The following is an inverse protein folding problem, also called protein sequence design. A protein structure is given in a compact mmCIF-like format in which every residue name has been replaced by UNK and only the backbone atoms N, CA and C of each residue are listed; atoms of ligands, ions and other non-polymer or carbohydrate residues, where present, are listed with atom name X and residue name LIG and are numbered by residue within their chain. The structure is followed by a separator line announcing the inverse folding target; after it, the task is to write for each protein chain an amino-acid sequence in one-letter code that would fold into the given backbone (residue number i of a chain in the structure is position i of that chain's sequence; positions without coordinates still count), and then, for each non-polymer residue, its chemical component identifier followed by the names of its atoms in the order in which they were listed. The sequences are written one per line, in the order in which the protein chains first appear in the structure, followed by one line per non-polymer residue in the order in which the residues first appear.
data_IF_480371138670
#
_entry.id   IF_480371138670
#
_cell.length_a   1.000
_cell.length_b   1.000
_cell.length_c   1.000
_cell.angle_alpha   90.00
_cell.angle_beta   90.00
_cell.angle_gamma   90.00
#
_symmetry.space_group_name_H-M   'P 1'
#
loop_
_entity.id
_entity.type
_entity.pdbx_description
1 polymer ?
#
# COMPACT_ATOMS: atom_id res chain seq x y z
N UNK A 1 -9.42 8.44 -5.28
CA UNK A 1 -7.82 7.85 -4.89
C UNK A 1 -7.25 6.97 -5.78
N UNK A 2 -8.07 5.83 -5.63
CA UNK A 2 -7.97 4.44 -6.78
C UNK A 2 -8.33 5.46 -8.42
N UNK A 3 -9.30 5.66 -8.52
CA UNK A 3 -9.84 6.55 -9.87
C UNK A 3 -8.53 7.11 -10.39
N UNK A 4 -7.70 8.29 -9.69
CA UNK A 4 -6.43 8.68 -10.24
C UNK A 4 -5.42 7.63 -10.59
N UNK A 5 -5.22 6.86 -9.26
CA UNK A 5 -3.96 6.13 -9.43
C UNK A 5 -4.33 4.99 -11.06
N UNK A 6 -5.47 4.83 -11.21
CA UNK A 6 -5.97 4.11 -12.23
C UNK A 6 -5.82 4.67 -13.11
N UNK A 7 -5.72 5.89 -13.37
CA UNK A 7 -5.97 6.46 -14.79
C UNK A 7 -5.39 6.31 -15.74
N UNK A 8 -6.08 6.37 -16.96
CA UNK A 8 -5.25 5.93 -18.33
C UNK A 8 -5.38 6.81 -19.22
N UNK A 9 -4.19 7.24 -19.82
CA UNK A 9 -3.92 8.07 -20.92
C UNK A 9 -4.69 7.64 -22.40
N UNK A 10 -4.28 8.33 -23.52
CA UNK A 10 -5.52 8.20 -24.71
C UNK A 10 -5.53 6.78 -25.01
N UNK A 11 -3.84 6.18 -25.33
CA UNK A 11 -3.67 5.52 -25.67
C UNK A 11 -4.27 3.70 -24.58
N UNK A 12 -4.97 4.38 -23.58
CA UNK A 12 -5.39 3.36 -22.20
C UNK A 12 -4.59 2.52 -21.75
N UNK A 13 -3.09 3.34 -21.47
CA UNK A 13 -2.08 2.74 -20.87
C UNK A 13 -2.24 3.82 -19.28
N UNK A 14 -1.57 3.40 -17.96
CA UNK A 14 -1.79 3.68 -16.60
C UNK A 14 -0.66 5.57 -16.97
N UNK A 15 -0.93 5.95 -16.49
CA UNK A 15 -0.18 7.72 -16.30
C UNK A 15 0.21 7.68 -15.10
N UNK A 16 0.03 6.53 -14.13
CA UNK A 16 1.24 6.87 -12.88
C UNK A 16 1.53 5.26 -13.04
N UNK A 17 3.35 5.09 -12.64
CA UNK A 17 4.01 4.07 -12.59
C UNK A 17 4.18 3.52 -11.47
N UNK A 18 4.17 4.78 -10.68
CA UNK A 18 5.10 4.90 -9.43
C UNK A 18 3.71 5.80 -8.22
N UNK A 19 2.91 5.06 -7.55
CA UNK A 19 2.38 5.27 -6.79
C UNK A 19 2.60 5.21 -5.21
N UNK A 20 2.86 6.24 -4.52
CA UNK A 20 3.22 5.99 -3.03
C UNK A 20 1.87 6.78 -1.96
N UNK A 21 1.50 5.74 -1.16
CA UNK A 21 0.43 5.92 -0.19
C UNK A 21 0.74 6.42 1.17
N UNK A 22 0.58 7.48 1.93
CA UNK A 22 1.22 7.59 3.07
C UNK A 22 -0.31 8.19 4.22
N UNK A 23 -0.70 7.05 5.17
CA UNK A 23 -1.95 6.86 5.41
C UNK A 23 -1.50 6.62 7.36
N UNK A 24 -2.59 7.36 8.05
CA UNK A 24 -2.42 6.71 9.54
C UNK A 24 -2.98 5.35 9.61
N UNK A 25 -2.76 4.77 10.86
CA UNK A 25 -2.64 2.90 10.98
C UNK A 25 -4.35 3.00 11.03
N UNK A 26 -5.23 1.93 10.87
CA UNK A 26 -6.81 1.46 10.98
C UNK A 26 -7.35 2.97 9.86
N UNK A 27 -7.20 2.90 8.81
CA UNK A 27 -7.53 3.74 7.72
C UNK A 27 -7.83 3.07 6.73
N UNK A 28 -7.91 1.97 6.28
CA UNK A 28 -8.71 0.85 5.61
C UNK A 28 -7.77 0.71 4.39
N UNK A 29 -6.21 0.50 4.95
CA UNK A 29 -5.28 0.70 4.11
C UNK A 29 -5.04 -1.10 3.48
N UNK A 30 -5.29 -2.16 4.04
CA UNK A 30 -5.75 -3.63 3.89
C UNK A 30 -6.42 -3.65 3.02
N UNK A 31 -8.05 -3.01 3.08
CA UNK A 31 -8.91 -3.15 2.14
C UNK A 31 -8.62 -2.82 0.88
N UNK A 32 -8.02 -1.36 0.49
CA UNK A 32 -7.74 -0.56 -0.68
C UNK A 32 -6.88 -1.63 -1.38
N UNK A 33 -6.06 -2.18 -0.38
CA UNK A 33 -5.31 -2.88 -1.47
C UNK A 33 -5.16 -4.15 -1.72
N UNK A 34 -6.60 -4.98 -1.21
CA UNK A 34 -7.22 -6.13 -1.36
C UNK A 34 -7.61 -5.62 -2.84
N UNK A 35 -8.11 -4.60 -2.34
CA UNK A 35 -9.68 -4.15 -3.88
C UNK A 35 -8.68 -3.72 -5.45
N UNK A 36 -7.35 -3.05 -4.87
CA UNK A 36 -6.60 -2.53 -5.70
C UNK A 36 -6.22 -4.36 -6.77
N UNK A 37 -5.63 -5.18 -5.76
CA UNK A 37 -5.13 -6.52 -6.24
C UNK A 37 -5.77 -7.17 -7.36
N UNK A 38 -7.00 -7.23 -6.76
CA UNK A 38 -8.94 -7.63 -7.40
C UNK A 38 -8.98 -7.24 -8.70
N UNK A 39 -9.65 -6.01 -8.57
CA UNK A 39 -9.09 -5.26 -9.91
C UNK A 39 -8.50 -5.18 -10.89
N UNK A 40 -7.09 -5.41 -10.66
CA UNK A 40 -5.96 -5.48 -11.24
C UNK A 40 -6.08 -7.02 -12.42
N UNK A 41 -6.06 -7.65 -11.65
CA UNK A 41 -6.21 -9.03 -11.95
C UNK A 41 -7.70 -9.49 -12.89
N UNK A 42 -9.02 -8.37 -12.31
CA UNK A 42 -10.37 -8.63 -13.12
C UNK A 42 -10.06 -7.65 -14.23
N UNK A 43 -9.87 -6.39 -14.46
CA UNK A 43 -9.80 -5.46 -15.72
C UNK A 43 -9.05 -5.88 -16.77
N UNK A 44 -7.77 -6.93 -16.37
CA UNK A 44 -7.02 -7.25 -17.70
C UNK A 44 -6.45 -8.76 -17.26
N UNK A 45 -6.12 -9.10 -18.49
CA UNK A 45 -5.91 -11.09 -18.05
C UNK A 45 -4.53 -10.93 -18.44
N UNK A 46 -3.95 -12.12 -17.57
CA UNK A 46 -2.76 -12.37 -17.68
C UNK A 46 -1.63 -11.48 -16.57
N UNK A 47 -2.36 -10.91 -15.84
CA UNK A 47 -2.21 -9.80 -14.74
C UNK A 47 -1.00 -10.75 -13.93
N UNK A 48 0.63 -10.17 -13.66
CA UNK A 48 1.27 -10.64 -12.73
C UNK A 48 1.40 -9.73 -11.62
N UNK A 49 0.67 -10.03 -10.24
CA UNK A 49 0.83 -8.77 -9.63
C UNK A 49 0.88 -9.81 -8.24
N UNK A 50 1.63 -9.26 -7.71
CA UNK A 50 3.07 -9.31 -6.64
C UNK A 50 2.32 -8.78 -5.05
N UNK A 51 2.79 -9.08 -3.90
CA UNK A 51 2.29 -8.38 -2.37
C UNK A 51 3.55 -8.59 -2.00
N UNK A 52 4.48 -7.64 -1.15
CA UNK A 52 5.08 -8.41 0.05
C UNK A 52 4.47 -7.08 1.34
N UNK A 53 4.84 -7.90 2.52
CA UNK A 53 4.49 -6.26 3.66
C UNK A 53 5.78 -6.45 4.40
N UNK A 54 6.15 -6.26 5.63
CA UNK A 54 7.47 -5.81 6.52
C UNK A 54 7.70 -7.17 6.47
N UNK A 55 7.41 -8.26 6.59
CA UNK A 55 8.35 -9.42 5.97
C UNK A 55 7.09 -10.29 5.40
N UNK A 56 7.52 -11.97 5.27
CA UNK A 56 6.69 -12.49 4.26
C UNK A 56 5.67 -13.45 5.16
N UNK A 57 6.22 -13.34 6.60
CA UNK A 57 4.98 -14.11 7.28
C UNK A 57 4.29 -12.99 7.68
N UNK A 58 4.52 -11.66 7.63
CA UNK A 58 3.38 -10.87 7.89
C UNK A 58 2.36 -11.10 6.57
N UNK A 59 3.05 -11.01 5.31
CA UNK A 59 2.45 -10.94 4.37
C UNK A 59 1.58 -11.88 3.65
N UNK A 60 2.21 -13.29 4.57
CA UNK A 60 1.33 -14.69 4.88
C UNK A 60 0.21 -14.20 5.84
N UNK A 61 0.49 -13.53 6.33
CA UNK A 61 -0.41 -13.75 7.87
C UNK A 61 -2.09 -13.07 7.40
N UNK A 62 -1.44 -11.77 6.67
CA UNK A 62 -2.85 -10.97 6.44
C UNK A 62 -3.73 -11.26 4.57
N UNK A 63 -2.32 -12.19 3.84
CA UNK A 63 -3.68 -12.53 2.61
C UNK A 63 -4.07 -13.79 3.08
N UNK A 64 -3.64 -14.58 4.46
CA UNK A 64 -4.48 -15.99 5.01
C UNK A 64 -5.26 -16.04 5.82
N UNK A 65 -5.40 -15.19 6.45
CA UNK A 65 -5.95 -14.75 7.72
C UNK A 65 -7.52 -13.32 7.49
N UNK A 66 -6.83 -12.38 6.52
CA UNK A 66 -7.79 -11.57 5.99
C UNK A 66 -8.60 -11.49 4.71
N UNK A 67 -7.61 -11.88 3.49
CA UNK A 67 -8.01 -11.43 2.00
C UNK A 67 -8.53 -12.42 2.02
N UNK A 68 -7.79 -14.19 1.98
CA UNK A 68 -8.95 -15.57 1.47
C UNK A 68 -9.94 -15.65 2.26
N UNK A 69 -10.22 -15.37 3.11
CA UNK A 69 -11.63 -15.52 3.57
C UNK A 69 -12.80 -14.33 3.02
N UNK A 70 -12.46 -13.02 2.58
CA UNK A 70 -13.50 -12.29 2.27
C UNK A 70 -13.22 -13.00 0.50
N UNK A 71 -12.42 -13.01 -0.33
CA UNK A 71 -12.30 -13.56 -1.75
C UNK A 71 -13.27 -14.91 -1.59
N UNK A 72 -13.24 -15.77 -0.55
CA UNK A 72 -14.05 -16.93 -0.92
C UNK A 72 -15.54 -16.72 -0.33
N UNK A 73 -15.75 -15.59 0.25
CA UNK A 73 -16.95 -14.78 0.43
C UNK A 73 -17.51 -13.97 -0.77
N UNK A 74 -16.96 -13.75 -1.82
CA UNK A 74 -17.46 -13.35 -2.84
C UNK A 74 -17.85 -13.63 -3.73
N UNK A 75 -18.23 -12.88 -4.36
CA UNK A 75 -18.81 -12.99 -5.86
C UNK A 75 -17.80 -13.86 -7.02
N UNK A 76 -16.55 -13.58 -6.75
CA UNK A 76 -15.62 -13.86 -7.10
C UNK A 76 -14.78 -15.57 -6.85
N UNK A 77 -15.25 -15.61 -5.78
CA UNK A 77 -14.90 -17.30 -5.47
C UNK A 77 -14.65 -18.51 -6.58
N UNK A 78 -15.99 -18.32 -7.29
CA UNK A 78 -15.93 -18.93 -8.62
C UNK A 78 -14.78 -18.85 -9.52
N UNK A 79 -14.41 -17.60 -9.80
CA UNK A 79 -13.41 -17.60 -10.80
C UNK A 79 -11.45 -17.73 -10.36
N UNK A 80 -11.36 -18.34 -9.15
CA UNK A 80 -10.02 -18.42 -8.37
C UNK A 80 -9.43 -19.98 -8.16
N UNK A 81 -8.76 -19.97 -8.35
CA UNK A 81 -8.05 -21.18 -7.39
C UNK A 81 -6.63 -20.71 -6.79
N UNK A 82 -6.90 -21.18 -5.18
CA UNK A 82 -5.93 -20.57 -4.22
C UNK A 82 -5.01 -21.76 -3.80
N UNK A 83 -3.49 -21.20 -4.00
CA UNK A 83 -2.86 -22.50 -3.66
C UNK A 83 -1.69 -22.23 -2.27
N UNK A 84 -1.80 -22.92 -1.37
CA UNK A 84 -1.53 -22.49 -0.44
C UNK A 84 0.10 -23.02 0.44
N UNK A 85 0.72 -23.95 -0.63
CA UNK A 85 2.00 -23.62 0.17
C UNK A 85 2.97 -22.89 0.16
N UNK A 86 3.72 -23.41 1.41
CA UNK A 86 5.00 -22.23 1.38
C UNK A 86 5.80 -21.92 0.61
N UNK A 87 6.03 -20.74 0.33
CA UNK A 87 6.67 -20.59 -0.48
C UNK A 87 6.32 -20.49 -2.34
N UNK A 88 5.17 -20.70 -2.03
CA UNK A 88 4.27 -20.85 -3.37
C UNK A 88 2.59 -20.30 -3.42
N UNK A 89 2.21 -19.57 -2.35
CA UNK A 89 1.26 -18.93 -2.42
C UNK A 89 1.27 -18.04 -3.01
N UNK A 90 -0.21 -17.92 -3.80
CA UNK A 90 -1.18 -17.70 -5.19
C UNK A 90 -2.52 -17.86 -4.67
N UNK A 91 -2.95 -16.61 -5.44
CA UNK A 91 -4.66 -17.00 -6.14
C UNK A 91 -4.30 -16.60 -7.68
N UNK A 92 -4.64 -18.34 -8.62
CA UNK A 92 -4.61 -17.78 -10.08
C UNK A 92 -6.46 -17.59 -10.17
N UNK A 93 -6.70 -16.98 -11.47
CA UNK A 93 -7.60 -16.46 -12.06
C UNK A 93 -8.37 -17.05 -13.11
N UNK A 94 -8.75 -16.64 -13.31
CA UNK A 94 -9.70 -17.57 -14.74
C UNK A 94 -9.42 -17.04 -15.91
N UNK A 95 -9.26 -15.96 -16.04
CA UNK A 95 -8.27 -15.16 -17.44
C UNK A 95 -6.76 -15.06 -17.28
N UNK A 96 -6.59 -16.15 -16.61
CA UNK A 96 -4.49 -16.34 -16.20
C UNK A 96 -4.06 -15.75 -15.67
N UNK A 97 -4.34 -14.51 -14.74
CA UNK A 97 -4.34 -13.57 -13.90
C UNK A 97 -3.41 -14.52 -12.89
N UNK A 98 -2.20 -13.99 -11.92
CA UNK A 98 -1.56 -14.72 -10.84
C UNK A 98 -1.38 -13.16 -9.54
N UNK A 99 -1.89 -13.81 -8.53
CA UNK A 99 -1.58 -12.95 -7.64
C UNK A 99 -1.08 -13.82 -6.51
N UNK A 100 0.63 -13.37 -6.05
CA UNK A 100 1.66 -14.05 -5.71
C UNK A 100 2.16 -13.31 -3.73
N UNK A 101 2.51 -13.85 -3.34
CA UNK A 101 3.43 -13.36 -2.22
C UNK A 101 4.69 -13.57 -2.40
N UNK A 102 5.22 -12.22 -2.07
CA UNK A 102 6.84 -12.38 -2.39
C UNK A 102 7.32 -11.43 -1.63
N UNK A 103 8.96 -12.50 -0.95
CA UNK A 103 9.56 -12.32 0.33
C UNK A 103 10.28 -11.38 0.69
N UNK A 104 10.69 -10.30 1.57
CA UNK A 104 11.25 -9.15 1.47
C UNK A 104 12.90 -9.77 0.96
N UNK A 105 13.29 -9.97 0.20
CA UNK A 105 15.09 -10.33 -0.19
C UNK A 105 14.92 -9.57 -1.68
N UNK A 106 16.27 -9.34 -1.77
CA UNK A 106 17.16 -9.25 -3.03
C UNK A 106 16.62 -9.69 -4.30
N UNK A 107 16.08 -11.19 -3.80
CA UNK A 107 16.14 -11.58 -5.01
C UNK A 107 14.20 -11.72 -5.26
N UNK A 108 13.76 -11.14 -4.77
CA UNK A 108 11.90 -11.53 -5.21
C UNK A 108 12.20 -10.43 -6.58
N UNK A 109 11.12 -11.28 -6.95
CA UNK A 109 10.91 -11.00 -8.45
C UNK A 109 11.44 -11.26 -9.70
N UNK A 110 12.88 -12.13 -9.25
CA UNK A 110 14.04 -12.98 -10.49
C UNK A 110 12.72 -13.76 -10.60
N UNK A 111 13.24 -13.57 -12.15
CA UNK A 111 12.36 -14.81 -13.75
C UNK A 111 11.10 -14.55 -13.42
N UNK A 112 9.94 -13.62 -13.12
CA UNK A 112 8.69 -13.20 -13.40
C UNK A 112 8.62 -12.06 -14.60
N UNK A 113 7.93 -11.67 -14.98
CA UNK A 113 7.71 -10.12 -15.40
C UNK A 113 6.22 -10.03 -14.82
N UNK A 114 5.95 -8.79 -14.27
CA UNK A 114 5.64 -7.86 -13.29
C UNK A 114 4.59 -6.95 -13.23
N UNK A 115 2.83 -6.89 -13.33
CA UNK A 115 2.52 -5.93 -13.82
C UNK A 115 2.06 -4.88 -12.88
N UNK A 116 1.67 -5.84 -11.84
CA UNK A 116 1.58 -4.81 -10.28
C UNK A 116 2.32 -5.39 -9.16
N UNK A 117 3.29 -4.65 -8.58
CA UNK A 117 4.00 -5.13 -7.71
C UNK A 117 3.44 -3.47 -5.94
N UNK A 118 3.39 -4.60 -4.65
CA UNK A 118 2.78 -3.87 -3.19
C UNK A 118 4.22 -3.66 -2.55
N UNK A 119 4.49 -2.94 -2.10
CA UNK A 119 5.12 -2.95 -1.12
C UNK A 119 4.60 -2.35 0.39
N UNK A 120 3.86 -3.00 1.16
CA UNK A 120 2.93 -2.44 2.30
C UNK A 120 3.68 -2.56 3.43
N UNK A 121 3.24 -1.71 4.72
CA UNK A 121 4.08 -1.19 5.31
C UNK A 121 5.43 -1.25 4.96
N UNK A 122 5.93 0.18 4.74
CA UNK A 122 7.20 0.07 3.87
C UNK A 122 8.53 1.49 5.17
N UNK A 123 7.32 1.16 6.38
CA UNK A 123 8.09 2.01 7.54
C UNK A 123 9.28 1.35 7.76
N UNK A 124 8.99 -0.16 7.37
CA UNK A 124 10.06 -0.64 8.35
C UNK A 124 11.01 -1.43 7.28
N UNK A 125 10.86 -1.05 5.56
CA UNK A 125 12.28 -1.37 5.40
C UNK A 125 13.14 -0.33 5.21
N UNK A 126 14.61 -0.48 5.71
CA UNK A 126 15.48 0.84 5.72
C UNK A 126 16.01 1.05 4.76
N UNK A 127 15.74 0.70 3.78
CA UNK A 127 16.57 0.66 2.19
C UNK A 127 15.76 0.38 1.01
N UNK A 128 15.56 0.77 -0.40
CA UNK A 128 15.28 0.25 -1.31
C UNK A 128 15.36 -1.04 -1.69
N UNK A 129 15.81 -2.04 -1.55
CA UNK A 129 16.56 -3.25 -2.00
C UNK A 129 15.31 -4.05 -2.97
N UNK A 130 14.23 -3.68 -2.11
CA UNK A 130 12.74 -5.12 -2.92
C UNK A 130 12.52 -3.97 -3.89
N UNK A 131 12.40 -2.47 -3.87
CA UNK A 131 11.67 -2.04 -5.11
C UNK A 131 12.85 -2.27 -6.28
N UNK A 132 14.46 -2.13 -5.87
CA UNK A 132 15.68 -2.52 -6.84
C UNK A 132 15.39 -3.96 -7.48
N UNK A 133 14.80 -4.92 -6.67
CA UNK A 133 14.79 -6.17 -6.97
C UNK A 133 13.75 -6.47 -7.97
N UNK A 134 12.17 -5.49 -7.37
CA UNK A 134 11.13 -6.03 -8.27
C UNK A 134 10.96 -4.83 -9.48
N UNK A 135 11.38 -4.01 -10.07
CA UNK A 135 11.37 -2.51 -10.94
C UNK A 135 11.85 -3.47 -12.22
N UNK A 136 12.78 -3.95 -12.25
CA UNK A 136 13.53 -4.66 -13.66
C UNK A 136 12.47 -5.66 -14.60
N UNK A 137 11.92 -6.79 -13.19
CA UNK A 137 10.66 -6.71 -13.75
C UNK A 137 9.32 -6.60 -14.43
N UNK A 138 9.34 -5.45 -14.69
CA UNK A 138 8.07 -4.46 -14.93
C UNK A 138 8.06 -3.54 -15.83
N UNK A 139 9.52 -4.08 -16.71
CA UNK A 139 10.03 -2.96 -17.58
C UNK A 139 9.46 -3.34 -18.53
N UNK A 140 9.16 -4.59 -19.45
CA UNK A 140 8.57 -5.53 -20.55
C UNK A 140 6.87 -5.28 -20.61
N UNK A 141 6.31 -5.42 -19.13
CA UNK A 141 4.78 -5.11 -19.33
C UNK A 141 3.99 -3.94 -19.76
N UNK A 142 2.75 -3.57 -20.19
CA UNK A 142 2.42 -2.56 -20.46
C UNK A 142 1.71 -1.80 -19.61
N UNK A 143 1.95 -2.34 -18.51
CA UNK A 143 0.30 -1.61 -17.79
C UNK A 143 1.49 -1.49 -16.25
N UNK A 144 2.39 -1.75 -16.00
CA UNK A 144 3.27 -2.15 -15.00
C UNK A 144 3.13 -0.88 -14.11
N UNK A 145 2.73 -1.03 -12.46
CA UNK A 145 2.55 0.00 -11.31
C UNK A 145 3.37 -0.71 -10.43
N UNK A 146 3.82 -0.02 -9.76
CA UNK A 146 4.46 0.03 -8.48
C UNK A 146 3.77 0.79 -7.09
N UNK A 147 3.71 0.32 -6.42
CA UNK A 147 2.73 1.11 -5.10
C UNK A 147 3.52 0.48 -3.90
N UNK A 148 4.00 1.96 -3.32
CA UNK A 148 4.63 2.06 -1.68
C UNK A 148 3.39 2.31 -0.89
N UNK A 149 3.20 1.81 0.26
CA UNK A 149 1.94 1.92 1.18
C UNK A 149 2.52 1.75 2.45
N UNK A 150 2.54 2.74 3.21
CA UNK A 150 2.65 2.89 4.30
C UNK A 150 2.12 3.80 5.58
N UNK A 151 2.48 4.05 6.72
CA UNK A 151 2.31 4.94 7.55
C UNK A 151 3.75 5.68 7.99
N UNK A 152 3.77 7.16 8.23
CA UNK A 152 4.71 7.27 8.64
C UNK A 152 5.67 6.75 9.68
N UNK A 153 6.82 6.83 9.63
CA UNK A 153 7.92 6.16 10.82
C UNK A 153 8.81 7.32 11.25
N UNK A 154 10.39 7.01 11.38
CA UNK A 154 11.05 8.12 11.92
C UNK A 154 12.14 7.92 10.52
N UNK A 155 12.87 9.29 10.76
CA UNK A 155 13.68 9.48 9.68
C UNK A 155 15.00 8.65 9.19
N UNK A 156 15.02 8.53 10.77
CA UNK A 156 16.59 7.71 11.11
C UNK A 156 16.23 5.96 10.73
N UNK A 157 14.78 5.57 11.37
CA UNK A 157 14.53 4.16 10.97
C UNK A 157 13.97 3.77 9.97
N UNK A 158 13.32 4.77 8.91
CA UNK A 158 12.44 4.48 7.77
C UNK A 158 13.12 5.52 6.53
N UNK A 159 14.19 5.68 6.56
CA UNK A 159 14.68 6.22 5.24
C UNK A 159 14.17 6.09 3.86
N UNK A 160 14.04 5.17 3.48
CA UNK A 160 13.57 4.59 2.03
C UNK A 160 11.95 5.58 1.99
N UNK A 161 11.02 5.39 2.73
CA UNK A 161 9.86 5.79 3.37
C UNK A 161 10.04 7.32 2.99
N UNK A 162 10.79 7.59 3.89
CA UNK A 162 10.49 8.90 4.18
C UNK A 162 11.12 9.90 2.84
N UNK A 163 12.09 9.50 2.19
CA UNK A 163 12.61 10.20 0.85
C UNK A 163 11.79 10.14 -0.18
N UNK A 164 10.54 8.51 -0.03
CA UNK A 164 9.75 8.65 -1.25
C UNK A 164 8.29 9.76 -0.50
N UNK A 165 8.20 10.18 0.74
CA UNK A 165 7.49 11.08 1.37
C UNK A 165 7.69 12.35 0.81
N UNK A 166 8.86 12.44 1.37
CA UNK A 166 9.61 13.76 0.71
C UNK A 166 9.34 14.39 -0.39
N UNK A 167 9.77 13.31 -1.83
CA UNK A 167 9.84 13.40 -2.76
C UNK A 167 8.48 13.44 -3.77
N UNK A 168 7.37 12.65 -2.95
CA UNK A 168 5.75 13.01 -2.95
C UNK A 168 5.37 14.65 -2.73
N UNK A 169 5.68 14.90 -1.88
CA UNK A 169 5.13 16.11 -1.29
C UNK A 169 5.77 17.47 -2.29
N UNK A 170 6.97 17.25 -2.86
CA UNK A 170 7.78 18.00 -4.14
C UNK A 170 6.88 17.80 -5.14
N UNK A 171 6.53 16.87 -5.28
CA UNK A 171 5.63 16.47 -6.64
C UNK A 171 4.57 16.83 -6.94
N UNK A 172 3.37 16.67 -5.70
CA UNK A 172 2.56 17.19 -5.82
C UNK A 172 2.60 19.07 -5.76
N UNK A 173 3.21 19.57 -4.77
CA UNK A 173 3.38 21.24 -4.71
C UNK A 173 3.64 21.81 -5.94
N UNK A 174 4.42 20.84 -7.24
CA UNK A 174 5.19 20.85 -8.53
C UNK A 174 3.86 20.71 -9.43
N UNK A 175 2.63 20.69 -9.37
CA UNK A 175 1.63 20.32 -9.69
C UNK A 175 2.00 19.18 -11.07
N UNK A 176 3.04 17.62 -10.51
CA UNK A 176 3.33 16.86 -11.90
C UNK A 176 1.82 16.12 -11.88
N UNK A 177 1.89 15.75 -12.85
CA UNK A 177 0.56 15.11 -13.15
C UNK A 177 0.91 13.50 -14.20
N UNK A 178 1.97 13.19 -13.99
CA UNK A 178 2.44 11.95 -14.91
C UNK A 178 3.63 11.34 -13.85
N UNK A 179 3.49 9.94 -14.48
CA UNK A 179 4.28 9.16 -13.78
C UNK A 179 4.31 8.43 -12.40
N UNK A 180 4.48 9.44 -11.57
CA UNK A 180 4.14 9.55 -9.95
C UNK A 180 2.43 9.85 -9.90
N UNK A 181 2.10 9.17 -8.44
CA UNK A 181 1.02 9.86 -8.05
C UNK A 181 1.10 9.66 -6.28
N UNK A 182 0.92 10.50 -5.52
CA UNK A 182 1.00 10.84 -4.10
C UNK A 182 -0.30 11.20 -3.29
N UNK A 183 -0.48 10.58 -2.67
CA UNK A 183 -1.20 10.78 -1.56
C UNK A 183 -1.34 10.67 -0.38
N UNK A 184 -1.39 11.66 0.53
CA UNK A 184 -0.94 11.71 1.71
C UNK A 184 -2.23 11.98 2.54
N UNK A 185 -2.60 11.27 4.26
CA UNK A 185 -3.10 11.62 4.98
C UNK A 185 -2.69 11.94 6.25
N UNK A 186 -2.13 13.45 6.58
CA UNK A 186 -0.96 13.67 7.90
C UNK A 186 -1.59 15.02 8.53
N UNK A 187 -1.91 15.11 9.34
CA UNK A 187 -1.57 16.59 9.97
C UNK A 187 -0.64 17.39 9.72
N UNK A 188 -0.88 18.65 9.90
CA UNK A 188 -0.21 19.41 9.83
C UNK A 188 0.69 19.69 11.37
N UNK A 189 2.49 19.69 11.05
CA UNK A 189 3.57 19.67 12.24
C UNK A 189 3.00 20.62 13.33
N UNK A 190 2.33 21.52 13.50
CA UNK A 190 1.82 22.61 14.31
C UNK A 190 0.19 22.69 14.94
N UNK A 191 -0.21 21.33 14.15
CA UNK A 191 -1.51 20.54 14.71
C UNK A 191 -1.54 20.14 16.11
N UNK A 192 -2.50 20.59 17.07
CA UNK A 192 -2.53 20.12 18.68
C UNK A 192 -3.27 18.23 18.34
N UNK A 193 -2.69 17.89 18.97
CA UNK A 193 -2.63 16.24 18.45
C UNK A 193 -4.00 15.49 19.20
N UNK A 194 -4.18 17.11 20.61
CA UNK A 194 -5.79 16.05 21.36
C UNK A 194 -6.95 16.80 21.23
N UNK A 195 -6.79 17.66 19.65
CA UNK A 195 -7.54 18.71 19.32
C UNK A 195 -8.62 17.06 18.33
N UNK A 196 -9.76 16.96 18.34
CA UNK A 196 -10.73 15.68 17.59
C UNK A 196 -10.56 16.94 15.86
N UNK A 197 -10.55 17.84 15.73
CA UNK A 197 -10.44 18.65 14.52
C UNK A 197 -9.14 17.88 13.95
N UNK A 198 -8.04 18.07 14.44
CA UNK A 198 -7.22 17.46 13.91
C UNK A 198 -7.05 16.20 13.50
N UNK A 199 -7.64 15.16 14.43
CA UNK A 199 -8.39 13.79 14.04
C UNK A 199 -8.83 14.06 12.59
N UNK A 200 -10.25 15.08 12.58
CA UNK A 200 -10.96 14.52 11.77
C UNK A 200 -9.90 15.19 9.94
N UNK A 201 -8.99 16.15 10.67
CA UNK A 201 -8.31 15.99 9.41
C UNK A 201 -7.19 15.15 7.90
N UNK A 202 -6.83 13.97 9.11
CA UNK A 202 -5.82 12.97 8.81
C UNK A 202 -6.69 11.57 8.76
N UNK A 203 -8.22 11.38 9.29
CA UNK A 203 -8.23 10.61 9.82
C UNK A 203 -9.54 10.22 8.66
N UNK A 204 -9.57 9.32 7.78
CA UNK A 204 -10.89 9.77 6.83
C UNK A 204 -11.67 8.44 6.80
N UNK A 205 -11.53 7.31 8.10
CA UNK A 205 -12.27 5.91 9.02
C UNK A 205 -12.57 6.96 10.15
N UNK A 206 -12.50 7.62 10.37
CA UNK A 206 -13.04 8.33 11.80
C UNK A 206 -14.21 9.23 11.39
N UNK A 207 -15.47 8.58 12.13
CA UNK A 207 -16.74 8.52 12.16
C UNK A 207 -17.92 7.28 11.16
N UNK A 208 -16.61 6.09 11.29
CA UNK A 208 -17.08 5.43 9.95
C UNK A 208 -16.95 4.10 10.47
N UNK A 209 -15.22 3.96 10.81
CA UNK A 209 -14.90 2.51 11.21
C UNK A 209 -14.17 2.90 12.63
N UNK A 210 -13.43 4.00 12.60
CA UNK A 210 -12.64 4.39 14.20
C UNK A 210 -14.12 5.79 14.90
N UNK A 211 -13.73 5.69 15.98
CA UNK A 211 -14.71 6.78 16.75
C UNK A 211 -13.73 7.57 17.66
N UNK A 212 -14.48 8.78 17.81
CA UNK A 212 -13.62 9.64 18.33
C UNK A 212 -13.12 9.66 19.91
N UNK A 213 -13.75 8.71 20.25
CA UNK A 213 -13.47 8.20 21.80
C UNK A 213 -12.68 7.15 22.20
N UNK A 214 -12.71 6.15 21.12
CA UNK A 214 -11.39 5.37 20.78
C UNK A 214 -9.96 6.04 20.58
N UNK A 215 -10.11 6.84 19.68
CA UNK A 215 -8.95 7.84 19.33
C UNK A 215 -8.07 8.84 20.86
N UNK A 216 -9.73 9.15 21.68
CA UNK A 216 -8.98 10.00 22.80
C UNK A 216 -8.54 8.99 23.58
N UNK A 217 -8.98 7.85 23.75
CA UNK A 217 -8.58 6.60 24.88
C UNK A 217 -6.95 6.52 24.78
N UNK A 218 -6.81 6.02 23.47
CA UNK A 218 -5.48 5.98 22.87
C UNK A 218 -4.48 7.03 22.87
N UNK A 219 -5.13 8.00 22.90
CA UNK A 219 -3.98 9.62 22.83
C UNK A 219 -3.95 9.94 24.13
N UNK A 220 -4.61 9.68 25.53
CA UNK A 220 -4.97 9.53 26.75
C UNK A 220 -3.97 8.49 27.29
N UNK A 221 -3.68 7.49 26.32
CA UNK A 221 -2.74 5.86 26.81
C UNK A 221 -1.08 5.94 26.59
N UNK A 222 -1.12 6.28 24.99
CA UNK A 222 -0.02 6.17 24.23
C UNK A 222 1.20 7.52 24.53
N UNK A 223 2.53 6.97 24.49
CA UNK A 223 3.61 7.95 24.26
C UNK A 223 2.97 8.95 22.79
N UNK A 224 3.22 10.46 23.15
CA UNK A 224 2.53 11.49 22.06
C UNK A 224 3.17 10.92 20.93
N UNK A 225 4.19 10.92 20.68
CA UNK A 225 5.20 10.57 19.45
C UNK A 225 4.64 9.57 18.85
N UNK A 226 4.15 8.56 19.53
CA UNK A 226 3.66 7.17 18.96
C UNK A 226 2.55 7.75 18.18
N UNK A 227 1.81 8.19 19.85
CA UNK A 227 0.62 8.76 18.93
C UNK A 227 0.21 9.25 17.70
N UNK A 228 1.42 10.39 17.31
CA UNK A 228 1.60 11.57 16.66
C UNK A 228 1.71 10.88 14.87
N UNK A 229 2.83 9.42 15.77
CA UNK A 229 3.04 8.73 14.18
C UNK A 229 1.92 7.97 13.23
N UNK A 230 1.39 7.33 14.45
CA UNK A 230 0.22 5.91 14.23
C UNK A 230 -1.24 6.49 14.19
N UNK A 231 -1.20 7.64 14.26
CA UNK A 231 -2.84 8.02 14.26
C UNK A 231 -2.76 9.33 13.44
N UNK A 232 -1.72 10.46 13.80
CA UNK A 232 -1.43 11.54 12.85
C UNK A 232 -0.55 11.29 11.75
N UNK A 233 0.04 10.06 11.28
CA UNK A 233 0.65 10.20 10.12
C UNK A 233 1.96 10.88 10.31
N UNK A 234 2.25 11.55 11.22
CA UNK A 234 3.63 12.33 11.54
C UNK A 234 4.97 11.91 11.44
N UNK A 235 5.63 12.34 11.45
CA UNK A 235 7.24 11.94 10.92
C UNK A 235 8.05 12.59 12.52
N UNK A 236 8.10 11.80 13.17
CA UNK A 236 8.27 12.23 14.57
C UNK A 236 9.93 11.32 14.99
N UNK A 237 11.14 12.05 15.44
CA UNK A 237 12.31 12.02 15.58
C UNK A 237 12.57 10.79 16.53
#
# INVERSE_FOLDING_TARGET
MLDVALELDDAGRLIYRDVTLSIPRQQGKSTLLLVLWVTRCLLWPDQRVVYTAQSGLDARKKWAGDWLPLLAASPFAGLMTVHRQSGHERVVWANGSRQSLVATTARAGHGDSLDLAVLDEAFAHPDGRIEQALRPAMMTRSQPQFWTVSTAGTPDSSPFLFDKVTRGREIAAAGVTEGVAYFEWAATDDADPGDPATWGSCMPALGITVTAATVQADFESMERHEFERAFLNLWTA
#
